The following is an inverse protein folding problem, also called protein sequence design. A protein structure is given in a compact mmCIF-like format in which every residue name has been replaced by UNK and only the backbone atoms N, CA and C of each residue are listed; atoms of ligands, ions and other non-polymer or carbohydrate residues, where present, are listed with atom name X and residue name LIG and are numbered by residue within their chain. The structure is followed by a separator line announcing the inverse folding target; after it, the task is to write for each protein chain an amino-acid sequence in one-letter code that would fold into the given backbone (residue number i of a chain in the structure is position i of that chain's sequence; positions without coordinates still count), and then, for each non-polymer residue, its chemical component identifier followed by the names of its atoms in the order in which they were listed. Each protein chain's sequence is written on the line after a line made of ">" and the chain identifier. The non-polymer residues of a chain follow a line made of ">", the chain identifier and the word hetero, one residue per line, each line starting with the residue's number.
data_IF_376604422872
#
_entry.id   IF_376604422872
#
_cell.length_a   1.000
_cell.length_b   1.000
_cell.length_c   1.000
_cell.angle_alpha   90.00
_cell.angle_beta   90.00
_cell.angle_gamma   90.00
#
_symmetry.space_group_name_H-M   'P 1'
#
loop_
_entity.id
_entity.type
_entity.pdbx_description
1 polymer ?
#
# COMPACT_ATOMS: atom_id res chain seq x y z
N UNK A 1 -34.22 21.76 45.11
CA UNK A 1 -34.63 22.33 43.59
C UNK A 1 -33.41 21.96 42.75
N UNK A 2 -33.52 20.98 41.55
CA UNK A 2 -32.33 20.75 40.81
C UNK A 2 -31.92 21.39 40.01
N UNK A 3 -30.37 21.76 39.42
CA UNK A 3 -30.30 22.28 38.74
C UNK A 3 -30.11 21.67 37.36
N UNK A 4 -30.98 22.54 36.29
CA UNK A 4 -30.69 21.58 34.58
C UNK A 4 -29.28 21.41 34.20
N UNK A 5 -28.56 20.69 33.42
CA UNK A 5 -27.49 20.78 32.33
C UNK A 5 -27.75 21.60 31.11
N UNK A 6 -26.87 22.58 31.48
CA UNK A 6 -26.55 23.61 30.61
C UNK A 6 -25.99 22.69 29.55
N UNK A 7 -26.52 22.95 28.05
CA UNK A 7 -26.25 22.44 26.91
C UNK A 7 -25.43 23.57 26.41
N UNK A 8 -23.43 22.98 26.57
CA UNK A 8 -23.05 23.59 25.41
C UNK A 8 -22.89 23.72 23.95
N UNK A 9 -23.40 24.24 23.30
CA UNK A 9 -23.12 24.09 21.83
C UNK A 9 -21.74 24.49 21.36
N UNK A 10 -21.40 23.53 20.66
CA UNK A 10 -19.64 23.67 19.93
C UNK A 10 -19.92 24.59 18.56
N UNK A 11 -19.72 25.59 18.86
CA UNK A 11 -19.25 26.49 17.42
C UNK A 11 -18.16 25.90 16.85
N UNK A 12 -18.49 25.22 15.95
CA UNK A 12 -17.62 24.65 15.02
C UNK A 12 -16.96 26.14 14.11
N UNK A 13 -15.45 26.47 14.48
CA UNK A 13 -15.21 27.75 13.58
C UNK A 13 -14.53 26.94 12.36
N UNK A 14 -15.39 27.11 11.00
CA UNK A 14 -15.10 26.25 9.63
C UNK A 14 -13.71 27.49 9.00
N UNK A 15 -12.53 27.56 9.65
CA UNK A 15 -11.63 28.00 8.65
C UNK A 15 -11.89 27.88 7.10
N UNK A 16 -12.40 28.50 6.42
CA UNK A 16 -12.05 28.44 5.34
C UNK A 16 -10.85 28.44 4.47
N UNK A 17 -10.37 27.31 3.94
CA UNK A 17 -9.46 27.35 2.70
C UNK A 17 -10.16 27.65 1.24
N UNK A 18 -9.27 28.41 0.65
CA UNK A 18 -10.05 29.09 -0.64
C UNK A 18 -10.33 27.75 -1.75
N UNK A 19 -11.94 27.31 -2.09
CA UNK A 19 -11.67 26.38 -3.15
C UNK A 19 -11.51 26.83 -3.98
N UNK A 20 -10.10 26.16 -4.53
CA UNK A 20 -9.61 25.93 -6.54
C UNK A 20 -10.36 25.30 -6.88
N UNK A 21 -11.55 25.51 -7.52
CA UNK A 21 -12.35 25.47 -8.22
C UNK A 21 -11.36 24.22 -9.47
N UNK A 22 -12.01 22.53 -9.26
CA UNK A 22 -11.08 21.55 -9.98
C UNK A 22 -12.20 20.56 -9.67
N UNK A 23 -12.92 20.05 -10.71
CA UNK A 23 -13.56 19.27 -11.06
C UNK A 23 -14.39 18.05 -10.20
N UNK A 24 -15.45 18.58 -10.00
CA UNK A 24 -16.86 17.84 -9.56
C UNK A 24 -16.64 16.83 -10.78
N UNK A 25 -16.81 15.27 -10.18
CA UNK A 25 -17.00 14.28 -11.50
C UNK A 25 -18.29 14.91 -11.72
N UNK A 26 -18.30 14.27 -13.04
CA UNK A 26 -19.63 14.62 -14.22
C UNK A 26 -20.98 14.17 -13.46
N UNK A 27 -21.88 15.17 -13.66
CA UNK A 27 -23.07 14.88 -12.64
C UNK A 27 -23.77 13.37 -12.94
N UNK A 28 -23.92 12.39 -13.94
CA UNK A 28 -24.08 11.60 -14.63
C UNK A 28 -23.32 10.48 -14.27
N UNK A 29 -21.90 10.67 -13.48
CA UNK A 29 -20.98 9.42 -12.94
C UNK A 29 -21.60 8.81 -11.88
N UNK A 30 -21.66 7.54 -11.80
CA UNK A 30 -22.52 7.07 -10.51
C UNK A 30 -21.80 7.23 -9.55
N UNK A 31 -22.49 7.14 -8.23
CA UNK A 31 -22.25 7.55 -7.14
C UNK A 31 -21.41 6.16 -6.45
N UNK A 32 -20.08 6.44 -5.73
CA UNK A 32 -19.44 5.19 -5.39
C UNK A 32 -18.79 5.47 -4.13
N UNK A 33 -18.43 4.66 -3.03
CA UNK A 33 -18.01 4.46 -1.87
C UNK A 33 -16.73 5.93 -1.76
N UNK A 34 -16.54 6.54 -0.67
CA UNK A 34 -15.30 7.62 -0.29
C UNK A 34 -14.31 6.85 -0.51
N UNK A 35 -13.16 7.69 -1.39
CA UNK A 35 -12.20 7.26 -1.29
C UNK A 35 -10.84 6.53 -0.37
N UNK A 36 -10.30 5.93 -0.29
CA UNK A 36 -9.35 5.76 -1.23
C UNK A 36 -10.30 4.22 -2.28
N UNK A 37 -10.05 4.05 -3.66
CA UNK A 37 -10.59 3.27 -4.53
C UNK A 37 -9.74 2.02 -4.19
N UNK A 38 -9.82 1.04 -3.60
CA UNK A 38 -9.41 -0.61 -4.11
C UNK A 38 -9.88 -1.01 -5.18
N UNK A 39 -9.41 -1.09 -6.10
CA UNK A 39 -10.14 -1.58 -7.06
C UNK A 39 -10.15 -3.42 -7.10
N UNK A 40 -8.97 -3.82 -6.82
CA UNK A 40 -8.60 -5.27 -6.32
C UNK A 40 -7.52 -6.01 -5.47
N UNK A 41 -7.92 -6.52 -4.69
CA UNK A 41 -7.15 -7.03 -3.62
C UNK A 41 -6.74 -8.32 -4.04
N UNK A 42 -5.82 -8.70 -4.12
CA UNK A 42 -5.00 -10.55 -4.65
C UNK A 42 -4.48 -10.97 -3.87
N UNK A 43 -5.20 -11.94 -3.46
CA UNK A 43 -4.63 -12.61 -1.87
C UNK A 43 -3.90 -14.00 -2.22
N UNK A 44 -2.43 -14.06 -2.04
CA UNK A 44 -1.89 -15.06 -1.85
C UNK A 44 -2.23 -15.94 -0.55
N UNK A 45 -1.58 -17.14 -0.70
CA UNK A 45 -1.88 -18.12 0.50
C UNK A 45 -0.52 -18.77 0.04
N UNK A 46 0.76 -18.43 1.37
CA UNK A 46 2.01 -18.85 0.90
C UNK A 46 1.90 -19.94 1.45
N UNK A 47 0.88 -20.49 2.05
CA UNK A 47 1.07 -22.39 2.87
C UNK A 47 0.79 -22.16 4.05
N UNK A 48 1.58 -21.70 5.00
CA UNK A 48 1.62 -21.58 6.25
C UNK A 48 2.24 -20.52 7.03
N UNK A 49 2.27 -20.00 8.52
CA UNK A 49 2.89 -19.17 8.99
C UNK A 49 4.49 -19.14 9.03
N UNK A 50 5.27 -18.99 8.89
CA UNK A 50 6.56 -18.86 8.94
C UNK A 50 7.68 -17.80 9.63
N UNK A 51 8.75 -18.22 10.14
CA UNK A 51 9.54 -17.17 10.55
C UNK A 51 9.91 -16.57 9.48
N UNK A 52 10.23 -14.70 9.85
CA UNK A 52 10.54 -13.82 8.56
C UNK A 52 12.07 -13.23 8.94
N UNK A 53 12.47 -13.78 7.65
CA UNK A 53 13.92 -13.36 7.18
C UNK A 53 13.60 -12.29 5.71
N UNK A 54 12.88 -12.41 5.04
CA UNK A 54 12.12 -11.62 3.89
C UNK A 54 11.28 -12.27 3.21
N UNK A 55 10.73 -11.19 2.42
CA UNK A 55 9.28 -11.56 1.66
C UNK A 55 9.48 -10.34 0.52
N UNK A 56 9.79 -11.23 -0.98
CA UNK A 56 9.65 -10.31 -2.29
C UNK A 56 8.62 -10.43 -3.14
N UNK A 57 8.52 -9.64 -3.44
CA UNK A 57 6.95 -9.84 -4.90
C UNK A 57 7.67 -9.26 -6.22
N UNK A 58 7.74 -9.70 -7.29
CA UNK A 58 8.14 -8.99 -8.39
C UNK A 58 6.72 -8.26 -8.96
N UNK A 59 6.80 -7.20 -9.44
CA UNK A 59 6.06 -6.01 -10.23
C UNK A 59 6.35 -5.41 -11.26
N UNK A 60 5.70 -6.14 -12.58
CA UNK A 60 5.63 -5.67 -14.16
C UNK A 60 4.60 -4.41 -14.28
N UNK A 61 4.71 -3.11 -14.66
CA UNK A 61 3.86 -2.51 -15.23
C UNK A 61 4.34 -2.02 -16.10
N UNK A 62 2.97 -2.24 -17.40
CA UNK A 62 2.80 -2.15 -18.95
C UNK A 62 3.42 -0.67 -19.09
N UNK A 63 2.66 0.61 -18.60
CA UNK A 63 2.83 1.72 -18.99
C UNK A 63 3.21 2.60 -18.45
N UNK A 64 3.52 4.14 -18.73
CA UNK A 64 4.35 4.97 -17.80
C UNK A 64 2.57 5.53 -17.11
N UNK A 65 3.05 5.99 -15.87
CA UNK A 65 1.71 6.68 -15.08
C UNK A 65 1.78 8.29 -14.86
N UNK A 66 0.96 9.08 -14.97
CA UNK A 66 1.09 10.39 -14.94
C UNK A 66 1.67 10.17 -13.12
N UNK A 67 2.35 11.35 -12.64
CA UNK A 67 2.26 11.87 -11.10
C UNK A 67 1.35 11.91 -11.16
N UNK A 68 -0.04 12.82 -11.46
CA UNK A 68 -1.27 13.28 -11.31
C UNK A 68 -1.67 12.42 -10.61
N UNK A 69 -1.77 11.02 -11.44
CA UNK A 69 -3.66 10.23 -10.94
C UNK A 69 -3.72 9.91 -9.57
N UNK A 70 -2.77 9.93 -8.92
CA UNK A 70 -2.58 9.18 -7.34
C UNK A 70 -3.00 7.71 -7.18
N UNK A 71 -2.13 6.71 -7.98
CA UNK A 71 -2.18 5.58 -8.50
C UNK A 71 -1.38 4.93 -7.33
N UNK A 72 -2.16 4.09 -6.94
CA UNK A 72 -0.73 3.19 -5.50
C UNK A 72 -1.00 1.58 -6.15
N UNK A 73 0.49 1.07 -6.85
CA UNK A 73 0.57 -0.50 -6.91
C UNK A 73 1.36 -1.09 -5.64
N UNK A 74 0.47 -1.73 -5.03
CA UNK A 74 1.17 -2.72 -3.80
C UNK A 74 1.53 -4.09 -4.02
N UNK A 75 2.87 -4.59 -4.38
CA UNK A 75 2.66 -5.79 -4.46
C UNK A 75 3.47 -6.55 -3.05
N UNK A 76 3.19 -5.90 -2.23
CA UNK A 76 3.19 -5.92 -0.62
C UNK A 76 1.82 -5.49 -0.11
N UNK A 77 0.69 -5.38 -0.56
CA UNK A 77 -0.32 -4.73 -0.32
C UNK A 77 -1.15 -4.96 1.10
N UNK A 78 -1.43 -5.93 1.44
CA UNK A 78 -1.81 -6.17 2.99
C UNK A 78 -0.98 -7.29 3.80
N UNK A 79 -0.37 -7.70 4.62
CA UNK A 79 -0.07 -9.06 5.55
C UNK A 79 0.40 -8.57 6.95
N UNK A 80 0.50 -9.37 7.49
CA UNK A 80 1.59 -9.28 9.11
C UNK A 80 1.97 -9.96 9.69
N UNK A 81 3.40 -9.00 10.68
CA UNK A 81 4.40 -9.66 11.33
C UNK A 81 4.06 -9.67 12.51
N UNK A 82 3.87 -10.85 12.92
CA UNK A 82 3.68 -11.12 14.27
C UNK A 82 2.41 -10.88 14.80
N UNK A 83 1.83 -10.62 14.01
CA UNK A 83 0.22 -9.73 14.04
C UNK A 83 0.22 -8.42 13.94
N UNK A 84 1.30 -7.63 13.70
CA UNK A 84 1.29 -6.54 13.44
C UNK A 84 1.30 -6.49 11.63
N UNK A 85 0.18 -5.20 11.01
CA UNK A 85 -0.15 -4.99 10.10
C UNK A 85 0.70 -4.31 9.33
N UNK A 86 1.02 -4.62 7.99
CA UNK A 86 2.20 -3.61 7.27
C UNK A 86 1.42 -3.82 5.43
N UNK A 87 2.32 -2.37 4.80
CA UNK A 87 1.82 -2.72 3.57
C UNK A 87 2.81 -1.97 3.28
N UNK A 88 2.99 -1.73 1.71
CA UNK A 88 4.24 -1.26 0.65
C UNK A 88 4.41 -1.49 -0.52
N UNK A 89 4.27 -0.37 -1.04
CA UNK A 89 4.78 -0.49 -2.92
C UNK A 89 5.16 0.70 -3.57
N UNK A 90 4.63 1.17 -4.95
CA UNK A 90 4.97 1.78 -5.42
C UNK A 90 3.47 3.10 -5.64
N UNK A 91 3.98 4.67 -5.36
CA UNK A 91 2.67 5.55 -5.58
C UNK A 91 3.44 6.38 -6.58
N UNK A 92 2.55 7.17 -7.17
CA UNK A 92 2.52 8.23 -8.48
C UNK A 92 2.62 9.42 -7.39
N UNK A 93 2.25 9.70 -5.95
CA UNK A 93 2.68 10.90 -5.18
C UNK A 93 2.90 10.45 -3.81
N UNK A 94 4.39 10.06 -3.09
CA UNK A 94 4.65 9.97 -2.12
C UNK A 94 4.89 11.30 -0.91
N UNK A 95 3.84 11.52 -0.69
CA UNK A 95 4.15 12.51 0.24
C UNK A 95 4.72 12.68 1.60
N UNK A 96 5.10 13.01 1.86
CA UNK A 96 5.54 12.49 3.26
C UNK A 96 7.05 14.07 4.17
N UNK A 97 7.29 13.97 5.14
CA UNK A 97 8.06 15.05 5.91
C UNK A 97 9.33 14.32 6.10
N UNK A 98 9.75 15.44 7.34
CA UNK A 98 11.27 15.51 7.84
C UNK A 98 11.54 15.53 9.16
N UNK A 99 12.08 14.87 10.22
CA UNK A 99 12.60 15.31 11.49
C UNK A 99 12.88 17.01 11.60
N UNK A 100 13.33 17.18 10.54
CA UNK A 100 13.64 18.70 10.20
C UNK A 100 12.64 19.82 10.57
N UNK A 101 11.56 19.31 9.22
CA UNK A 101 10.98 19.46 8.87
C UNK A 101 9.65 18.64 8.29
N UNK A 102 8.21 19.22 10.21
CA UNK A 102 7.37 18.33 9.80
C UNK A 102 6.28 18.08 8.56
N UNK A 103 6.40 19.62 8.43
CA UNK A 103 5.52 19.72 7.06
C UNK A 103 5.59 18.98 6.29
N UNK A 104 4.28 18.46 6.12
CA UNK A 104 3.84 17.26 4.43
C UNK A 104 4.23 18.20 3.54
N UNK A 105 5.02 17.53 2.39
CA UNK A 105 5.81 17.93 1.35
C UNK A 105 5.32 16.82 0.20
N UNK A 106 4.59 17.36 -0.86
CA UNK A 106 4.78 16.99 -1.91
C UNK A 106 6.16 16.65 -2.71
N UNK A 107 5.96 15.12 -2.74
CA UNK A 107 7.13 14.65 -3.40
C UNK A 107 7.57 13.74 -4.87
N UNK A 108 5.99 13.58 -5.36
CA UNK A 108 6.40 13.45 -6.51
C UNK A 108 6.29 11.94 -6.46
N UNK A 109 6.08 10.85 -7.64
CA UNK A 109 6.12 9.29 -7.47
C UNK A 109 7.22 8.83 -6.47
N UNK A 110 7.05 7.66 -6.21
CA UNK A 110 8.02 6.93 -5.03
C UNK A 110 7.72 5.53 -4.38
N UNK A 111 8.38 5.31 -3.16
CA UNK A 111 8.14 4.41 -3.01
C UNK A 111 7.88 4.33 -1.63
N UNK A 112 7.32 3.24 -0.91
CA UNK A 112 6.84 3.66 0.72
C UNK A 112 6.60 2.43 1.27
N UNK A 113 6.65 2.09 2.83
CA UNK A 113 6.65 0.89 3.38
C UNK A 113 6.13 1.59 4.76
N UNK A 114 4.77 0.85 5.18
CA UNK A 114 3.89 1.62 6.35
C UNK A 114 3.70 0.37 7.17
N UNK A 115 3.09 0.49 8.59
CA UNK A 115 2.96 -0.12 9.53
C UNK A 115 1.77 0.51 10.39
N UNK A 116 0.89 -0.30 10.69
CA UNK A 116 -0.16 0.22 11.68
C UNK A 116 -0.07 0.01 13.02
N UNK A 117 -0.79 0.63 14.07
CA UNK A 117 -1.14 0.57 15.13
C UNK A 117 0.37 1.10 15.77
N UNK A 118 1.21 1.95 15.08
CA UNK A 118 2.10 2.90 15.41
C UNK A 118 2.51 4.69 15.54
N UNK A 119 2.95 5.83 16.44
CA UNK A 119 2.81 7.23 15.82
C UNK A 119 4.15 7.71 16.31
N UNK A 120 5.19 6.40 16.81
CA UNK A 120 6.13 7.19 17.47
C UNK A 120 7.15 7.35 16.33
N UNK A 121 8.24 8.68 15.92
CA UNK A 121 8.74 8.79 15.07
C UNK A 121 9.89 7.94 15.39
N UNK A 122 10.03 7.16 16.25
CA UNK A 122 11.37 6.68 16.78
C UNK A 122 11.33 4.99 16.22
N UNK A 123 10.00 4.84 16.00
CA UNK A 123 9.93 3.47 15.34
C UNK A 123 10.36 3.40 13.69
N UNK A 124 10.72 4.73 13.06
CA UNK A 124 11.14 5.03 11.55
C UNK A 124 12.29 5.37 11.79
N UNK A 125 12.96 4.35 10.60
CA UNK A 125 14.19 4.98 10.19
C UNK A 125 14.34 5.24 8.10
N UNK A 126 14.01 6.41 8.16
CA UNK A 126 14.53 6.64 6.48
C UNK A 126 15.55 6.70 5.95
N UNK A 127 15.69 6.11 4.56
CA UNK A 127 16.99 6.48 3.94
C UNK A 127 17.37 7.51 4.00
N UNK A 128 18.71 8.16 3.51
CA UNK A 128 19.39 9.04 3.57
C UNK A 128 18.87 9.66 2.24
N UNK A 129 18.53 10.96 2.83
CA UNK A 129 17.35 11.76 2.13
C UNK A 129 15.84 11.20 2.11
N UNK A 130 15.65 10.00 2.76
CA UNK A 130 14.35 9.75 2.85
C UNK A 130 13.35 10.94 3.34
N UNK A 131 12.12 10.44 3.54
CA UNK A 131 11.11 10.58 4.23
C UNK A 131 10.27 9.63 4.95
N UNK A 132 9.39 10.91 5.97
CA UNK A 132 8.34 9.44 6.66
C UNK A 132 6.92 10.29 6.44
N UNK A 133 5.81 9.18 7.21
CA UNK A 133 4.78 10.12 7.61
C UNK A 133 4.45 8.82 8.96
N UNK A 134 3.96 10.03 9.80
CA UNK A 134 3.49 9.49 11.34
C UNK A 134 1.76 10.35 11.27
N UNK A 135 0.81 9.39 11.23
CA UNK A 135 -0.52 9.64 11.25
C UNK A 135 -1.59 9.18 11.37
N UNK A 136 -2.57 9.57 11.91
CA UNK A 136 -3.87 9.11 12.32
C UNK A 136 -4.90 9.27 11.82
N UNK A 137 -4.85 10.22 10.58
CA UNK A 137 -6.06 10.22 10.29
C UNK A 137 -7.06 8.99 9.35
N UNK A 138 -6.51 7.89 9.31
CA UNK A 138 -6.69 7.20 8.50
C UNK A 138 -6.89 5.68 10.00
N UNK A 139 -6.73 5.86 10.60
CA UNK A 139 -5.92 5.22 12.10
C UNK A 139 -4.28 5.56 12.37
N UNK A 140 -3.87 4.90 13.15
CA UNK A 140 -2.71 5.07 13.67
C UNK A 140 -1.43 4.71 12.59
N UNK A 141 -0.71 5.19 12.21
CA UNK A 141 0.74 4.26 11.53
C UNK A 141 1.87 5.29 11.63
N UNK A 142 2.93 4.32 10.86
CA UNK A 142 4.06 5.23 10.03
C UNK A 142 4.35 4.61 9.07
N UNK A 143 5.02 5.70 8.54
CA UNK A 143 5.64 5.22 6.94
C UNK A 143 7.35 6.07 6.96
N UNK A 144 8.16 4.81 6.13
CA UNK A 144 9.09 5.35 5.30
C UNK A 144 8.81 5.93 4.10
N UNK A 145 9.28 7.06 3.30
CA UNK A 145 9.30 7.46 2.15
C UNK A 145 10.41 7.51 1.01
N UNK A 146 10.65 7.10 0.14
CA UNK A 146 11.87 7.16 -0.03
C UNK A 146 11.07 7.93 -2.21
N UNK A 147 11.18 9.30 -2.38
CA UNK A 147 11.34 9.67 -3.59
C UNK A 147 11.40 9.25 -4.58
N UNK A 148 11.26 8.63 -5.60
CA UNK A 148 11.62 7.99 -6.75
C UNK A 148 10.96 7.73 -8.22
N UNK A 149 11.28 8.78 -9.57
CA UNK A 149 10.67 8.79 -10.35
C UNK A 149 10.49 7.14 -11.21
N UNK A 150 9.94 6.43 -10.78
CA UNK A 150 9.66 5.20 -11.52
C UNK A 150 8.87 5.34 -12.60
N UNK A 151 8.99 4.45 -13.37
CA UNK A 151 8.58 4.44 -14.83
C UNK A 151 7.46 3.00 -15.10
N UNK A 152 7.61 2.64 -16.28
CA UNK A 152 7.04 1.32 -17.07
C UNK A 152 8.12 0.24 -16.75
N UNK A 153 8.33 -0.80 -16.30
CA UNK A 153 9.41 -2.19 -15.96
C UNK A 153 8.86 -2.87 -14.84
N UNK A 154 9.74 -3.85 -14.99
CA UNK A 154 10.19 -5.02 -13.72
C UNK A 154 10.74 -4.18 -12.49
N UNK A 155 9.87 -4.12 -11.63
CA UNK A 155 10.74 -3.97 -9.89
C UNK A 155 10.39 -5.41 -9.50
N UNK A 156 11.72 -5.61 -8.39
CA UNK A 156 11.28 -6.20 -7.13
C UNK A 156 11.14 -5.94 -6.11
N UNK A 157 10.19 -6.05 -5.27
CA UNK A 157 9.69 -5.15 -3.84
C UNK A 157 10.18 -5.80 -2.52
N UNK A 158 10.77 -5.85 -2.06
CA UNK A 158 11.41 -6.60 -1.13
C UNK A 158 11.48 -5.97 0.51
N UNK A 159 10.94 -6.32 1.24
CA UNK A 159 11.04 -6.45 2.69
C UNK A 159 11.39 -7.51 3.21
N UNK A 160 12.78 -7.10 4.39
CA UNK A 160 14.18 -8.02 4.91
C UNK A 160 14.18 -7.57 6.46
N UNK A 161 14.38 -8.38 6.79
CA UNK A 161 14.70 -8.20 8.38
C UNK A 161 15.97 -7.74 8.84
N UNK A 162 16.17 -6.84 9.33
CA UNK A 162 17.59 -6.47 9.77
C UNK A 162 18.11 -6.29 11.28
N UNK A 163 18.82 -5.55 11.87
CA UNK A 163 19.26 -5.28 13.22
C UNK A 163 18.37 -5.29 14.04
N UNK A 164 18.65 -5.89 15.90
CA UNK A 164 17.51 -5.40 16.66
C UNK A 164 18.10 -4.41 17.81
N UNK A 165 17.05 -4.13 18.47
CA UNK A 165 16.90 -3.26 19.41
C UNK A 165 16.18 -3.31 20.57
N UNK A 166 17.14 -2.72 21.83
CA UNK A 166 15.99 -3.12 22.90
C UNK A 166 15.53 -2.03 23.26
N UNK A 167 14.11 -1.69 23.38
CA UNK A 167 13.54 -0.07 24.38
C UNK A 167 12.88 -1.42 25.23
N UNK A 168 13.18 -0.09 26.36
CA UNK A 168 12.33 -0.50 27.83
C UNK A 168 12.46 -2.19 28.16
N UNK A 169 13.52 -2.56 27.97
CA UNK A 169 13.79 -4.33 28.30
C UNK A 169 13.20 -4.95 27.47
N UNK A 170 12.38 -4.32 26.41
CA UNK A 170 11.35 -5.35 25.58
C UNK A 170 12.73 -5.24 24.10
N UNK A 171 12.99 -6.67 23.34
CA UNK A 171 13.49 -6.45 22.13
C UNK A 171 12.23 -6.34 20.82
N UNK A 172 13.06 -5.31 20.27
CA UNK A 172 12.55 -5.14 19.13
C UNK A 172 13.17 -5.65 17.35
N UNK A 173 13.00 -5.95 16.48
CA UNK A 173 13.53 -5.58 15.32
C UNK A 173 12.80 -5.05 14.06
N UNK A 174 14.31 -4.10 13.41
CA UNK A 174 13.94 -2.90 11.90
C UNK A 174 13.38 -4.47 11.19
N UNK A 175 12.58 -3.94 10.23
CA UNK A 175 12.68 -4.57 9.13
C UNK A 175 12.36 -3.56 7.49
N UNK A 176 13.31 -3.57 6.73
CA UNK A 176 13.85 -2.51 5.92
C UNK A 176 13.30 -3.18 4.34
N UNK A 177 13.03 -2.34 4.12
CA UNK A 177 12.40 -1.61 2.70
C UNK A 177 13.00 -1.61 1.52
N UNK A 178 13.27 -2.62 0.46
CA UNK A 178 13.97 -2.24 -0.44
C UNK A 178 13.01 -2.50 -2.07
N UNK A 179 13.73 -2.04 -3.24
CA UNK A 179 13.03 -1.94 -4.15
C UNK A 179 14.16 -1.77 -5.39
N UNK A 180 14.89 -3.16 -5.92
CA UNK A 180 15.24 -3.42 -7.28
C UNK A 180 14.43 -3.16 -8.48
N UNK A 181 15.40 -1.96 -9.07
CA UNK A 181 14.86 -1.59 -10.52
C UNK A 181 15.41 -2.52 -11.61
N UNK A 182 14.96 -3.31 -11.73
CA UNK A 182 15.71 -4.27 -13.46
C UNK A 182 15.98 -3.41 -14.67
N UNK A 183 15.44 -2.37 -15.17
CA UNK A 183 15.77 -1.51 -16.10
C UNK A 183 16.98 -0.82 -15.92
N UNK A 184 17.31 -0.70 -14.94
CA UNK A 184 18.57 0.44 -14.14
C UNK A 184 19.23 -0.25 -13.70
N UNK A 185 19.67 -1.29 -12.95
CA UNK A 185 19.94 -2.12 -12.28
C UNK A 185 20.49 -1.64 -10.95
N UNK A 186 19.43 -0.76 -10.32
CA UNK A 186 19.32 -0.19 -9.07
C UNK A 186 18.57 -0.48 -7.92
N UNK A 187 19.38 -1.15 -6.71
CA UNK A 187 18.60 -1.28 -5.70
C UNK A 187 18.36 -0.50 -4.47
N UNK A 188 17.40 0.21 -4.35
CA UNK A 188 17.11 1.28 -3.88
C UNK A 188 16.84 0.88 -1.93
N UNK A 189 17.34 1.47 -1.60
CA UNK A 189 16.66 1.10 0.27
C UNK A 189 15.75 2.36 0.48
N UNK A 190 14.80 2.19 0.87
CA UNK A 190 13.23 2.99 1.12
C UNK A 190 13.15 3.58 2.67
N UNK A 191 13.63 2.71 3.77
CA UNK A 191 14.00 2.82 4.80
C UNK A 191 13.62 1.74 5.59
N UNK A 192 13.51 1.86 7.19
CA UNK A 192 13.09 0.56 8.10
C UNK A 192 12.04 0.98 8.96
N UNK A 193 11.46 0.07 8.78
CA UNK A 193 10.36 0.46 10.57
C UNK A 193 10.96 -0.45 11.52
N UNK A 194 10.48 -0.37 12.75
CA UNK A 194 10.80 -0.96 13.75
C UNK A 194 9.54 -1.58 14.64
N UNK A 195 9.91 -3.47 14.27
CA UNK A 195 8.82 -4.19 14.81
C UNK A 195 8.85 -4.42 16.55
N UNK A 196 7.77 -4.95 17.10
CA UNK A 196 8.18 -5.44 18.39
C UNK A 196 8.30 -7.05 18.59
N UNK A 197 9.19 -7.26 19.37
CA UNK A 197 9.66 -8.62 19.37
C UNK A 197 11.12 -8.96 18.56
N UNK A 198 11.72 -10.10 19.08
CA UNK A 198 13.00 -10.90 18.31
C UNK A 198 13.04 -11.86 17.65
N UNK A 199 11.98 -12.58 17.32
CA UNK A 199 11.46 -13.27 16.74
C UNK A 199 10.01 -12.60 15.61
N UNK A 200 10.40 -12.20 14.06
CA UNK A 200 8.97 -12.04 13.51
C UNK A 200 8.54 -13.07 13.22
N UNK A 201 7.29 -13.52 12.42
CA UNK A 201 6.39 -14.51 11.98
C UNK A 201 5.77 -14.00 10.74
N UNK A 202 5.59 -14.29 9.83
CA UNK A 202 5.05 -13.69 8.49
C UNK A 202 3.92 -14.71 8.52
N UNK A 203 2.52 -14.00 8.29
CA UNK A 203 1.14 -14.52 8.41
C UNK A 203 1.35 -15.30 7.04
N UNK A 204 0.48 -16.41 6.85
CA UNK A 204 0.17 -16.88 6.06
C UNK A 204 -0.48 -16.96 4.76
N UNK A 205 -0.95 -15.74 4.95
CA UNK A 205 -1.64 -14.60 3.87
C UNK A 205 -1.29 -13.21 3.54
N UNK A 206 -0.75 -12.75 2.54
CA UNK A 206 -0.32 -11.83 1.85
C UNK A 206 -1.10 -11.19 0.72
N UNK A 207 -1.70 -10.15 0.80
CA UNK A 207 -2.26 -9.46 -0.72
C UNK A 207 -1.04 -8.41 -1.05
N UNK A 208 -1.57 -8.52 -2.41
CA UNK A 208 -1.36 -6.83 -3.36
C UNK A 208 -2.71 -6.07 -3.70
N UNK A 209 -2.28 -5.27 -3.73
CA UNK A 209 -3.52 -4.39 -4.48
C UNK A 209 -3.12 -3.68 -5.36
N UNK A 210 -4.22 -2.86 -6.12
CA UNK A 210 -4.17 -1.52 -6.79
C UNK A 210 -5.43 -0.54 -6.41
N UNK A 211 -5.21 0.51 -6.17
CA UNK A 211 -5.57 1.61 -5.72
C UNK A 211 -6.02 2.89 -6.28
N UNK A 212 -6.77 3.86 -6.24
CA UNK A 212 -6.76 5.23 -6.84
C UNK A 212 -6.98 5.65 -5.63
N UNK A 213 -6.28 6.54 -4.68
CA UNK A 213 -5.87 7.58 -3.57
C UNK A 213 -6.16 8.78 -3.23
N UNK A 214 -6.27 9.60 -2.88
CA UNK A 214 -6.61 11.38 -2.58
C UNK A 214 -7.82 11.68 -2.99
N UNK A 215 -8.08 12.99 -3.52
CA UNK A 215 -9.29 13.49 -3.30
C UNK A 215 -9.98 12.83 -4.91
N UNK A 216 -11.18 12.74 -5.03
CA UNK A 216 -11.64 12.13 -6.01
C UNK A 216 -11.48 12.58 -7.25
N UNK A 217 -11.51 11.90 -8.74
CA UNK A 217 -10.94 12.34 -9.70
C UNK A 217 -12.00 11.75 -10.73
N UNK A 218 -12.66 11.90 -11.52
CA UNK A 218 -13.26 11.14 -12.71
C UNK A 218 -12.67 10.52 -13.00
N UNK A 219 -13.77 8.76 -13.11
CA UNK A 219 -13.23 7.24 -13.69
C UNK A 219 -12.33 7.34 -15.02
N UNK A 220 -13.27 8.06 -15.71
CA UNK A 220 -11.90 8.63 -16.93
C UNK A 220 -10.62 9.06 -16.72
N UNK A 221 -10.34 9.33 -16.08
CA UNK A 221 -9.09 9.63 -15.55
C UNK A 221 -8.01 8.72 -15.05
N UNK A 222 -8.58 7.34 -14.74
CA UNK A 222 -7.73 6.19 -14.39
C UNK A 222 -6.91 5.47 -15.09
N UNK A 223 -5.93 5.47 -15.29
CA UNK A 223 -4.95 5.63 -15.87
C UNK A 223 -5.02 3.90 -16.43
N UNK A 224 -4.65 3.39 -18.02
CA UNK A 224 -5.31 1.89 -18.24
C UNK A 224 -3.91 1.37 -18.85
N UNK A 225 -3.84 0.55 -17.60
CA UNK A 225 -2.33 -0.17 -18.18
C UNK A 225 -2.50 -1.61 -17.34
N UNK A 226 -1.61 -2.34 -17.58
CA UNK A 226 -1.30 -3.78 -17.03
C UNK A 226 -0.34 -3.90 -15.71
N UNK A 227 -0.64 -4.38 -15.07
CA UNK A 227 0.04 -4.59 -13.65
C UNK A 227 0.23 -6.27 -13.44
N UNK A 228 1.36 -6.51 -13.47
CA UNK A 228 1.86 -8.12 -13.25
C UNK A 228 2.25 -8.30 -11.79
N UNK A 229 1.49 -9.27 -11.00
CA UNK A 229 2.29 -9.86 -9.50
C UNK A 229 2.93 -11.20 -10.06
N UNK A 230 4.00 -11.14 -9.73
CA UNK A 230 4.91 -12.64 -9.69
C UNK A 230 4.68 -13.12 -8.07
N UNK A 231 4.28 -14.60 -8.25
CA UNK A 231 4.30 -15.27 -6.80
C UNK A 231 5.18 -14.27 -5.64
N UNK A 232 4.77 -14.60 -4.43
CA UNK A 232 5.35 -14.25 -3.22
C UNK A 232 6.56 -15.35 -3.01
N UNK A 233 8.04 -14.39 -3.20
CA UNK A 233 9.21 -15.01 -2.77
C UNK A 233 9.54 -15.07 -1.01
N UNK A 234 9.32 -15.96 -0.19
CA UNK A 234 9.55 -15.83 1.36
C UNK A 234 10.94 -16.69 1.81
N UNK A 235 11.65 -15.68 2.00
CA UNK A 235 12.65 -16.33 2.75
C UNK A 235 13.84 -17.04 1.46
N UNK A 236 13.81 -16.00 0.61
CA UNK A 236 14.55 -16.25 -0.62
C UNK A 236 13.82 -18.02 -1.55
N UNK A 237 12.82 -18.47 -1.38
CA UNK A 237 12.43 -19.73 -1.55
C UNK A 237 10.78 -19.08 -2.25
N UNK A 238 10.35 -20.09 -3.64
CA UNK A 238 9.32 -19.47 -3.94
C UNK A 238 8.23 -20.77 -3.08
N UNK A 239 7.47 -20.35 -2.47
CA UNK A 239 6.22 -20.89 -1.95
C UNK A 239 5.80 -22.88 -2.75
N UNK A 240 5.84 -23.40 -1.48
CA UNK A 240 5.64 -24.93 -2.48
C UNK A 240 4.33 -24.75 -3.06
N UNK A 241 3.45 -24.78 -2.12
CA UNK A 241 1.93 -24.78 -2.30
C UNK A 241 1.60 -23.18 -2.75
N UNK A 242 0.99 -22.67 -3.78
CA UNK A 242 0.79 -21.11 -3.51
C UNK A 242 -0.99 -21.08 -3.96
N UNK A 243 -1.67 -20.87 -3.60
CA UNK A 243 -3.17 -20.23 -3.95
C UNK A 243 -3.01 -18.69 -4.10
N UNK A 244 -4.20 -18.40 -4.74
CA UNK A 244 -4.60 -16.52 -5.28
C UNK A 244 -5.68 -17.10 -5.20
N UNK A 245 -6.55 -15.86 -4.75
CA UNK A 245 -7.70 -15.49 -5.00
C UNK A 245 -7.84 -13.82 -5.74
N UNK A 246 -8.84 -13.46 -6.15
CA UNK A 246 -9.33 -11.84 -6.60
C UNK A 246 -10.19 -11.44 -5.81
N UNK A 247 -10.12 -10.77 -4.90
CA UNK A 247 -11.25 -9.79 -4.07
C UNK A 247 -11.81 -8.67 -4.75
N UNK A 248 -13.07 -8.27 -5.11
CA UNK A 248 -13.00 -6.78 -5.50
C UNK A 248 -14.11 -5.89 -4.74
N UNK A 249 -13.71 -5.09 -4.20
CA UNK A 249 -14.74 -4.31 -3.05
C UNK A 249 -15.82 -4.19 -3.55
N UNK A 250 -17.20 -3.41 -2.80
CA UNK A 250 -17.90 -3.46 -3.47
C UNK A 250 -17.99 -1.97 -3.50
N UNK A 251 -19.29 -1.25 -4.21
CA UNK A 251 -19.62 0.56 -4.28
C UNK A 251 -18.25 0.92 -4.65
N UNK A 252 -17.03 0.69 -5.19
CA UNK A 252 -15.86 1.42 -6.32
C UNK A 252 -16.10 1.09 -7.16
N UNK A 253 -15.74 1.64 -8.23
CA UNK A 253 -15.31 1.33 -9.77
C UNK A 253 -15.43 0.44 -9.97
N UNK A 254 -15.39 -0.58 -10.79
CA UNK A 254 -15.76 -1.92 -11.54
C UNK A 254 -14.80 -1.23 -12.53
N UNK A 255 -13.18 -1.63 -12.35
CA UNK A 255 -12.50 -0.32 -13.32
C UNK A 255 -10.86 -1.73 -13.87
N UNK A 256 -10.67 -2.89 -12.73
CA UNK A 256 -9.95 -3.89 -13.03
C UNK A 256 -10.31 -5.35 -12.77
N UNK A 257 -9.70 -6.03 -13.87
CA UNK A 257 -9.97 -7.48 -13.94
C UNK A 257 -8.44 -7.79 -13.54
N UNK A 258 -8.51 -9.11 -12.92
CA UNK A 258 -7.71 -10.12 -12.78
C UNK A 258 -7.46 -11.40 -13.78
N UNK A 259 -6.42 -12.02 -13.83
CA UNK A 259 -6.58 -13.23 -14.38
C UNK A 259 -4.77 -13.63 -14.00
N UNK A 260 -5.02 -14.95 -13.58
CA UNK A 260 -3.91 -15.92 -13.55
C UNK A 260 -2.92 -16.32 -14.88
N UNK A 261 -1.61 -16.15 -15.19
CA UNK A 261 -0.99 -16.61 -16.08
C UNK A 261 0.38 -16.96 -15.71
N UNK A 262 0.97 -17.75 -16.22
CA UNK A 262 2.39 -18.47 -15.90
C UNK A 262 2.41 -18.46 -14.26
N UNK A 263 1.52 -18.45 -13.41
CA UNK A 263 2.12 -18.61 -11.45
C UNK A 263 1.73 -17.33 -11.52
N UNK A 264 1.77 -15.94 -12.24
CA UNK A 264 1.64 -14.67 -11.98
C UNK A 264 0.17 -14.31 -11.87
N UNK A 265 -0.04 -12.97 -11.23
CA UNK A 265 -1.71 -12.45 -11.54
C UNK A 265 -1.36 -11.31 -12.22
N UNK A 266 -2.27 -11.09 -13.42
CA UNK A 266 -2.15 -10.39 -14.24
C UNK A 266 -3.56 -9.58 -13.92
N UNK A 267 -3.38 -7.61 -13.56
CA UNK A 267 -4.64 -7.03 -13.45
C UNK A 267 -4.48 -5.87 -14.52
N UNK A 268 -5.74 -6.07 -15.19
CA UNK A 268 -5.80 -5.16 -16.08
C UNK A 268 -6.65 -4.02 -15.48
N UNK A 269 -6.49 -2.62 -15.62
CA UNK A 269 -6.60 -1.60 -14.66
C UNK A 269 -7.38 -0.34 -15.66
N UNK A 270 -8.07 0.65 -15.99
CA UNK A 270 -8.68 1.62 -16.38
C UNK A 270 -9.63 1.69 -17.73
N UNK A 271 -10.37 0.07 -17.53
CA UNK A 271 -11.69 -0.04 -18.61
C UNK A 271 -12.99 -0.46 -17.69
N UNK A 272 -13.54 0.04 -17.80
CA UNK A 272 -15.22 -0.49 -17.32
C UNK A 272 -15.61 -1.77 -17.38
N UNK A 273 -15.92 -2.49 -16.30
CA UNK A 273 -16.01 -3.95 -16.19
C UNK A 273 -18.05 -3.53 -15.98
N UNK A 274 -18.58 -4.45 -17.28
CA UNK A 274 -19.94 -4.24 -17.14
C UNK A 274 -20.75 -5.61 -16.12
N UNK A 275 -21.39 -5.27 -15.24
CA UNK A 275 -22.25 -6.37 -14.88
C UNK A 275 -21.51 -7.25 -13.89
N UNK A 276 -20.83 -6.88 -13.27
CA UNK A 276 -19.43 -7.71 -12.56
C UNK A 276 -20.47 -8.33 -11.20
N UNK A 277 -20.94 -9.52 -11.07
CA UNK A 277 -21.71 -10.23 -10.18
C UNK A 277 -20.59 -11.25 -8.95
N UNK A 278 -19.41 -11.71 -9.13
CA UNK A 278 -18.58 -11.87 -8.61
C UNK A 278 -17.86 -11.46 -8.47
N UNK A 279 -17.61 -11.15 -6.76
CA UNK A 279 -16.73 -10.02 -5.92
C UNK A 279 -15.24 -10.87 -6.05
N UNK A 280 -15.43 -12.19 -5.59
CA UNK A 280 -14.71 -12.78 -5.19
C UNK A 280 -14.07 -13.99 -6.17
N UNK A 281 -12.83 -14.46 -6.39
CA UNK A 281 -12.50 -15.38 -8.17
C UNK A 281 -11.33 -15.79 -7.54
N UNK A 282 -11.60 -17.14 -7.19
CA UNK A 282 -10.01 -18.06 -7.33
C UNK A 282 -8.96 -18.08 -8.39
N UNK A 283 -8.36 -17.74 -8.58
CA UNK A 283 -7.18 -17.58 -10.15
C UNK A 283 -6.43 -18.67 -10.07
N UNK A 284 -5.52 -19.42 -8.75
CA UNK A 284 -4.37 -20.06 -8.71
C UNK A 284 -4.94 -21.08 -7.77
N UNK A 285 -5.34 -22.58 -8.06
CA UNK A 285 -5.45 -23.78 -6.95
C UNK A 285 -4.79 -24.55 -6.55
N UNK A 286 -4.52 -24.72 -5.20
CA UNK A 286 -3.35 -26.11 -5.07
C UNK A 286 -3.35 -26.99 -5.92
N UNK A 287 -2.20 -26.97 -6.34
CA UNK A 287 -1.83 -28.26 -6.87
C UNK A 287 -1.68 -29.45 -6.40
N UNK A 288 -3.20 -30.14 -6.55
CA UNK A 288 -3.00 -31.86 -5.68
C UNK A 288 -2.19 -32.35 -5.70
#
# INVERSE_FOLDING_TARGET
>A
MKPAPLLLALIAVALGTPMVAGDDPPKDEKKYAPMPWHFVDTWWDVGQESPFESLAVDVTISDDVPASVNLYIAPIGLGHLSKTPFYGGLQTQTDGNTKKEPKLRTLGPGFLFSMWGERSTDAIRPADGGFFQSSGHEGDFVSVRRPFAWKKGKYTYRLTRMDQETIDGKPHTWVGAFVYSHATDENVFVGALRFKGEKLSLDRKVANFVEIYGRRKPVADIPKLTITFGPPVVNGAAAKTVTAEAVYPKGVPDYAATAAKDGSLVVTVGQPLEGRDKRRVKLIEATK
#
